data_IF_852195530244
#
_entry.id   IF_852195530244
#
_cell.length_a   1.000
_cell.length_b   1.000
_cell.length_c   1.000
_cell.angle_alpha   90.00
_cell.angle_beta   90.00
_cell.angle_gamma   90.00
#
_symmetry.space_group_name_H-M   'P 1'
#
loop_
_entity.id
_entity.type
_entity.pdbx_description
1 polymer ?
#
# COMPACT_ATOMS: atom_id res chain seq x y z
N UNK A 1 19.53 3.95 11.24
CA UNK A 1 19.37 2.93 10.33
C UNK A 1 18.45 2.70 8.71
N UNK A 2 18.73 3.39 8.08
CA UNK A 2 17.99 3.39 6.50
C UNK A 2 17.19 1.83 6.27
N UNK A 3 15.72 2.17 6.46
CA UNK A 3 14.87 0.98 5.43
C UNK A 3 15.22 0.80 4.11
N UNK A 4 15.38 -0.02 3.77
CA UNK A 4 15.76 -0.63 2.45
C UNK A 4 14.84 -0.48 1.53
N UNK A 5 15.01 0.56 0.60
CA UNK A 5 13.96 1.34 -0.43
C UNK A 5 13.73 0.20 -1.37
N UNK A 6 14.31 -1.02 -1.44
CA UNK A 6 14.19 -2.37 -2.08
C UNK A 6 12.87 -3.16 -2.22
N UNK A 7 11.75 -2.74 -1.05
CA UNK A 7 10.01 -2.76 -0.95
C UNK A 7 9.68 -2.22 -2.56
N UNK A 8 10.63 -1.72 -3.63
CA UNK A 8 9.73 -1.00 -4.81
C UNK A 8 9.18 -2.54 -5.13
N UNK A 9 7.96 -1.42 -6.17
CA UNK A 9 6.71 -1.83 -6.44
C UNK A 9 6.35 -3.13 -7.60
N UNK A 10 5.98 -3.84 -7.26
CA UNK A 10 5.78 -5.63 -7.34
C UNK A 10 5.19 -5.59 -9.19
N UNK A 11 4.62 -5.14 -9.27
CA UNK A 11 3.16 -5.91 -10.38
C UNK A 11 2.29 -4.53 -10.34
N UNK A 12 2.10 -4.41 -11.77
CA UNK A 12 0.83 -3.42 -12.36
C UNK A 12 0.19 -4.23 -12.91
N UNK A 13 -0.69 -4.93 -12.56
CA UNK A 13 -1.82 -5.93 -13.58
C UNK A 13 -2.78 -4.78 -13.75
N UNK A 14 -3.29 -4.87 -15.13
CA UNK A 14 -4.49 -4.17 -15.61
C UNK A 14 -5.25 -5.76 -15.25
N UNK A 15 -6.35 -5.17 -14.49
CA UNK A 15 -7.80 -5.25 -14.31
C UNK A 15 -8.71 -5.41 -15.91
N UNK A 16 -9.47 -6.56 -15.85
CA UNK A 16 -10.19 -6.63 -16.97
C UNK A 16 -11.70 -6.14 -15.92
N UNK A 17 -12.14 -5.34 -15.12
CA UNK A 17 -12.89 -4.70 -14.63
C UNK A 17 -13.19 -3.57 -15.23
N UNK A 18 -14.42 -3.42 -14.79
CA UNK A 18 -15.01 -1.67 -15.51
C UNK A 18 -14.40 -1.01 -15.21
N UNK A 19 -14.67 -0.19 -15.94
CA UNK A 19 -13.65 1.41 -16.18
C UNK A 19 -14.23 1.91 -15.06
N UNK A 20 -15.43 2.05 -14.28
CA UNK A 20 -16.04 3.20 -13.23
C UNK A 20 -15.25 3.00 -12.14
N UNK A 21 -14.38 1.11 -11.71
CA UNK A 21 -13.73 1.04 -10.66
C UNK A 21 -12.55 1.53 -10.27
N UNK A 22 -12.64 1.44 -8.96
CA UNK A 22 -11.65 2.50 -8.06
C UNK A 22 -10.37 1.15 -8.46
N UNK A 23 -8.98 2.04 -8.22
CA UNK A 23 -7.83 1.06 -8.29
C UNK A 23 -7.63 0.43 -7.15
N UNK A 24 -7.07 -0.83 -6.92
CA UNK A 24 -7.21 -1.62 -5.80
C UNK A 24 -5.32 -2.36 -5.57
N UNK A 25 -5.37 -1.84 -4.25
CA UNK A 25 -3.90 -2.26 -3.55
C UNK A 25 -3.89 -3.29 -3.02
N UNK A 26 -3.28 -4.37 -2.53
CA UNK A 26 -2.06 -5.46 -1.79
C UNK A 26 -1.19 -5.12 -1.23
N UNK A 27 -1.08 -4.38 -0.28
CA UNK A 27 0.46 -4.27 0.53
C UNK A 27 0.94 -5.51 1.15
N UNK A 28 0.69 -6.80 1.28
CA UNK A 28 1.15 -7.81 1.82
C UNK A 28 2.58 -8.16 0.60
N UNK A 29 2.17 -7.42 -0.64
CA UNK A 29 2.48 -8.52 -2.16
C UNK A 29 2.94 -6.89 -3.11
N UNK A 30 2.95 -5.74 -2.32
CA UNK A 30 3.56 -4.45 -2.98
C UNK A 30 2.92 -4.31 -4.63
N UNK A 31 1.33 -4.87 -4.96
CA UNK A 31 0.79 -5.15 -5.88
C UNK A 31 -0.62 -3.98 -6.06
N UNK A 32 -0.61 -2.83 -7.34
CA UNK A 32 -1.25 -2.03 -7.82
C UNK A 32 -2.10 -2.87 -9.01
N UNK A 33 -3.32 -2.53 -8.60
CA UNK A 33 -4.23 -3.32 -9.69
C UNK A 33 -5.39 -2.12 -9.97
N UNK A 34 -4.88 -2.11 -11.31
CA UNK A 34 -5.32 -0.79 -12.46
C UNK A 34 -6.42 -1.31 -13.16
N UNK A 35 -7.54 -0.45 -13.22
CA UNK A 35 -8.82 -0.75 -14.60
C UNK A 35 -8.45 -0.17 -15.89
N UNK A 36 -8.92 -0.13 -16.75
CA UNK A 36 -8.80 -0.12 -17.79
C UNK A 36 -9.37 1.30 -18.33
N UNK A 37 -8.25 2.20 -17.87
CA UNK A 37 -8.74 3.69 -17.81
C UNK A 37 -9.12 4.33 -18.98
N UNK A 38 -9.73 5.32 -19.36
CA UNK A 38 -9.67 5.98 -21.28
C UNK A 38 -8.85 6.79 -21.02
N UNK A 39 -8.63 7.41 -20.46
CA UNK A 39 -7.25 8.23 -19.95
C UNK A 39 -6.16 8.34 -19.30
N UNK A 40 -4.89 9.10 -19.02
CA UNK A 40 -4.19 9.68 -17.88
C UNK A 40 -5.01 10.02 -16.58
N UNK A 41 -5.59 11.34 -17.15
CA UNK A 41 -6.55 12.16 -16.32
C UNK A 41 -7.45 11.32 -15.52
N UNK A 42 -8.48 10.41 -16.00
CA UNK A 42 -8.85 9.67 -15.23
C UNK A 42 -8.41 8.98 -14.58
N UNK A 43 -6.93 8.49 -14.85
CA UNK A 43 -6.76 6.90 -13.79
C UNK A 43 -6.22 8.18 -12.67
N UNK A 44 -5.71 9.16 -13.03
CA UNK A 44 -4.78 9.90 -12.26
C UNK A 44 -5.80 10.20 -11.20
N UNK A 45 -7.19 10.80 -11.26
CA UNK A 45 -8.20 11.40 -10.34
C UNK A 45 -8.79 10.06 -9.09
N UNK A 46 -8.53 9.14 -10.31
CA UNK A 46 -9.28 7.88 -9.51
C UNK A 46 -8.51 7.09 -8.32
N UNK A 47 -6.89 7.53 -8.80
CA UNK A 47 -6.02 6.78 -8.02
C UNK A 47 -5.58 8.01 -6.60
N UNK A 48 -5.77 9.13 -7.27
CA UNK A 48 -5.62 10.31 -5.85
C UNK A 48 -6.82 10.33 -4.49
N UNK A 49 -8.27 9.89 -5.53
CA UNK A 49 -9.49 9.31 -4.56
C UNK A 49 -9.10 8.41 -3.46
N UNK A 50 -8.71 7.05 -4.34
CA UNK A 50 -8.23 5.85 -3.33
C UNK A 50 -7.65 5.91 -2.57
N UNK A 51 -6.15 6.77 -2.80
CA UNK A 51 -5.50 6.88 -1.76
C UNK A 51 -5.70 7.75 -0.48
N UNK A 52 -6.71 8.54 -0.61
CA UNK A 52 -7.18 9.60 0.17
C UNK A 52 -8.11 8.97 1.24
N UNK A 53 -9.46 8.13 0.59
CA UNK A 53 -10.19 6.99 1.06
C UNK A 53 -9.87 5.80 1.82
N UNK A 54 -9.15 5.41 1.36
CA UNK A 54 -8.28 4.00 1.25
C UNK A 54 -7.94 3.67 2.84
N UNK A 55 -8.60 3.00 4.10
CA UNK A 55 -9.08 2.69 5.41
C UNK A 55 -7.42 1.85 5.79
N UNK A 56 -7.20 0.79 4.70
CA UNK A 56 -6.85 -0.53 4.90
C UNK A 56 -5.34 -0.38 5.12
N UNK A 57 -4.64 0.92 4.59
CA UNK A 57 -3.28 1.26 4.77
C UNK A 57 -3.16 2.05 6.55
N UNK A 58 -4.00 2.60 7.12
CA UNK A 58 -3.98 2.66 8.83
C UNK A 58 -3.82 1.49 9.32
N UNK A 59 -4.48 0.50 8.98
CA UNK A 59 -4.43 -0.49 10.14
C UNK A 59 -3.06 -1.80 9.89
N UNK A 60 -2.42 -1.28 8.76
CA UNK A 60 -0.74 -2.07 8.55
C UNK A 60 -0.13 -1.11 9.42
N UNK A 61 -0.07 0.27 9.31
CA UNK A 61 0.50 0.91 10.24
C UNK A 61 0.55 0.68 11.71
N UNK A 62 -0.47 0.28 12.11
CA UNK A 62 -0.98 -0.16 13.33
C UNK A 62 -0.13 -1.50 13.61
N UNK A 63 0.16 -2.31 12.51
CA UNK A 63 0.74 -3.55 12.99
C UNK A 63 2.41 -3.63 13.22
N UNK A 64 2.74 -2.37 12.12
CA UNK A 64 4.40 -2.30 11.90
C UNK A 64 4.79 -1.22 13.58
N UNK A 65 4.08 -0.24 14.50
CA UNK A 65 3.95 0.23 15.44
C UNK A 65 4.25 -1.03 16.75
N UNK A 66 3.51 -1.72 16.64
CA UNK A 66 3.28 -2.91 17.85
C UNK A 66 4.99 -3.91 17.55
N UNK A 67 5.69 -4.05 16.42
CA UNK A 67 6.82 -4.38 16.28
C UNK A 67 7.96 -3.54 16.93
N UNK A 68 7.85 -2.48 16.88
CA UNK A 68 8.55 -1.22 17.07
C UNK A 68 8.52 -1.51 18.64
N UNK A 69 7.64 -1.22 19.71
CA UNK A 69 7.48 -1.85 21.19
C UNK A 69 7.79 -3.00 21.35
N UNK A 70 7.63 -3.80 20.84
CA UNK A 70 8.11 -5.15 21.59
C UNK A 70 9.74 -5.50 21.26
N UNK A 71 10.68 -4.26 20.70
CA UNK A 71 11.75 -4.77 20.76
C UNK A 71 12.71 -3.73 21.54
N UNK A 72 12.03 -3.13 22.55
CA UNK A 72 12.71 -2.11 23.86
C UNK A 72 12.70 -2.72 25.21
N UNK A 73 12.89 -4.24 25.29
CA UNK A 73 12.23 -5.36 26.45
C UNK A 73 13.04 -6.43 26.52
N UNK A 74 14.42 -6.41 26.12
CA UNK A 74 15.69 -7.32 26.24
C UNK A 74 16.65 -6.87 26.21
N UNK A 75 17.37 -5.88 26.59
CA UNK A 75 18.60 -5.42 27.58
C UNK A 75 18.73 -4.98 29.22
N UNK A 76 18.23 -5.87 29.91
CA UNK A 76 18.87 -5.58 31.38
C UNK A 76 19.33 -6.87 31.69
N UNK A 77 21.09 -6.43 31.69
CA UNK A 77 22.28 -7.23 32.12
C UNK A 77 22.09 -7.73 33.91
N UNK A 78 22.34 -9.00 34.07
CA UNK A 78 22.51 -9.96 34.80
C UNK A 78 22.95 -11.43 34.86
#
# INVERSE_FOLDING_TARGET
>A
MYSDISQGFRSLKRWLGDATNLPTSQTCFFQLRLPPYSSQAVMAERLRYAINNCRSIDMDNYMLSRNVDNDEGSDTDY
#
